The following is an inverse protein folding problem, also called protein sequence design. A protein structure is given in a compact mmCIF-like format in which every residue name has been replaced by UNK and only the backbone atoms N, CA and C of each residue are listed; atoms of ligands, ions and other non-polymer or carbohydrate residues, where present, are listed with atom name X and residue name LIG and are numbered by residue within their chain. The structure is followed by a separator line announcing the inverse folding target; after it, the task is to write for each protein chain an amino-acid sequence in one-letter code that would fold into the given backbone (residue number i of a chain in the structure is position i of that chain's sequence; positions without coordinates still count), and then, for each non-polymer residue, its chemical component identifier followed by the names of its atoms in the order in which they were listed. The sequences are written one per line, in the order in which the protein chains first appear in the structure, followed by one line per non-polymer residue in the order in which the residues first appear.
data_IF_906869973212
#
_entry.id   IF_906869973212
#
_cell.length_a   1.000
_cell.length_b   1.000
_cell.length_c   1.000
_cell.angle_alpha   90.00
_cell.angle_beta   90.00
_cell.angle_gamma   90.00
#
_symmetry.space_group_name_H-M   'P 1'
#
loop_
_entity.id
_entity.type
_entity.pdbx_description
1 polymer ?
#
# COMPACT_ATOMS: atom_id res chain seq x y z
N UNK A 1 -70.20 10.17 -22.00
CA UNK A 1 -72.02 9.61 -22.48
C UNK A 1 -72.01 8.41 -22.61
N UNK A 2 -72.71 7.60 -21.96
CA UNK A 2 -73.14 6.26 -22.27
C UNK A 2 -72.57 5.18 -22.82
N UNK A 3 -72.57 3.73 -21.65
CA UNK A 3 -73.54 3.10 -21.97
C UNK A 3 -73.08 2.12 -22.67
N UNK A 4 -73.39 0.77 -22.69
CA UNK A 4 -73.87 -0.38 -22.17
C UNK A 4 -73.53 -1.83 -22.40
N UNK A 5 -72.66 -2.42 -21.54
CA UNK A 5 -73.30 -3.98 -21.37
C UNK A 5 -73.72 -4.89 -22.77
N UNK A 6 -73.60 -5.91 -22.69
CA UNK A 6 -73.93 -7.14 -21.48
C UNK A 6 -73.00 -8.68 -22.19
N UNK A 7 -71.97 -9.15 -21.37
CA UNK A 7 -73.01 -11.03 -21.64
C UNK A 7 -73.56 -11.81 -22.62
N UNK A 8 -73.42 -12.82 -22.56
CA UNK A 8 -73.28 -14.30 -21.43
C UNK A 8 -72.60 -15.16 -22.12
N UNK A 9 -71.80 -15.97 -21.51
CA UNK A 9 -72.09 -17.26 -20.96
C UNK A 9 -72.70 -18.20 -21.82
N UNK A 10 -72.06 -19.56 -21.76
CA UNK A 10 -72.39 -20.42 -20.68
C UNK A 10 -72.00 -21.79 -20.65
N UNK A 11 -71.07 -22.63 -20.05
CA UNK A 11 -71.46 -23.89 -18.89
C UNK A 11 -71.23 -25.11 -20.24
N UNK A 12 -71.13 -26.27 -19.96
CA UNK A 12 -70.94 -26.94 -18.49
C UNK A 12 -69.75 -28.26 -18.96
N UNK A 13 -68.79 -28.81 -18.50
CA UNK A 13 -69.00 -29.17 -17.26
C UNK A 13 -68.97 -30.68 -17.80
N UNK A 14 -67.80 -31.58 -17.58
CA UNK A 14 -68.00 -33.22 -16.29
C UNK A 14 -66.54 -33.72 -16.48
N UNK A 15 -66.03 -34.12 -15.35
CA UNK A 15 -65.36 -35.16 -15.35
C UNK A 15 -65.35 -36.13 -14.86
N UNK A 16 -64.52 -37.23 -15.36
CA UNK A 16 -63.23 -37.93 -14.06
C UNK A 16 -62.30 -38.87 -14.89
N UNK A 17 -61.10 -38.69 -14.04
CA UNK A 17 -60.56 -39.58 -13.55
C UNK A 17 -59.80 -41.08 -13.95
N UNK A 18 -58.68 -41.28 -14.48
CA UNK A 18 -57.52 -42.07 -13.83
C UNK A 18 -56.60 -42.12 -15.15
N UNK A 19 -55.07 -42.02 -14.90
CA UNK A 19 -54.05 -42.36 -14.12
C UNK A 19 -53.28 -43.05 -14.93
N UNK A 20 -51.99 -42.86 -15.37
CA UNK A 20 -50.86 -43.86 -15.92
C UNK A 20 -49.93 -42.56 -16.85
N UNK A 21 -48.71 -43.10 -15.85
CA UNK A 21 -47.31 -42.11 -16.34
C UNK A 21 -46.75 -42.78 -17.72
N UNK A 22 -45.93 -41.92 -18.19
CA UNK A 22 -44.53 -42.08 -19.26
C UNK A 22 -45.02 -42.58 -20.62
N UNK A 23 -44.69 -41.36 -21.30
CA UNK A 23 -44.08 -41.67 -22.70
C UNK A 23 -43.09 -40.56 -23.50
N UNK A 24 -42.14 -40.79 -23.37
CA UNK A 24 -41.03 -40.08 -24.67
C UNK A 24 -41.34 -41.09 -25.93
N UNK A 25 -41.27 -40.09 -27.10
CA UNK A 25 -40.78 -40.00 -27.69
C UNK A 25 -40.78 -39.01 -28.57
N UNK A 26 -40.14 -38.43 -29.78
CA UNK A 26 -39.12 -38.76 -31.09
C UNK A 26 -38.39 -38.37 -31.22
N UNK A 27 -37.20 -38.05 -32.19
CA UNK A 27 -36.40 -37.70 -33.06
C UNK A 27 -36.49 -37.32 -34.31
N UNK A 28 -36.38 -36.66 -35.60
CA UNK A 28 -36.11 -36.79 -36.89
C UNK A 28 -35.47 -35.72 -37.24
N UNK A 29 -34.22 -36.04 -38.50
CA UNK A 29 -32.76 -35.65 -38.37
C UNK A 29 -32.82 -34.64 -39.00
N UNK A 30 -32.25 -33.87 -39.32
CA UNK A 30 -31.40 -32.97 -40.59
C UNK A 30 -30.16 -32.56 -40.87
N UNK A 31 -29.56 -33.32 -42.13
CA UNK A 31 -28.32 -33.70 -41.97
C UNK A 31 -27.69 -31.81 -42.51
N UNK A 32 -26.34 -31.55 -41.65
CA UNK A 32 -26.29 -30.42 -42.01
C UNK A 32 -24.67 -30.78 -42.48
N UNK A 33 -24.30 -30.22 -43.77
CA UNK A 33 -22.79 -30.35 -44.27
C UNK A 33 -22.12 -29.44 -43.80
N UNK A 34 -20.67 -29.43 -44.16
CA UNK A 34 -20.05 -28.04 -43.95
C UNK A 34 -19.92 -26.88 -44.50
N UNK A 35 -21.09 -25.88 -43.91
CA UNK A 35 -20.77 -24.53 -44.86
C UNK A 35 -19.92 -23.37 -44.03
N UNK A 36 -18.58 -23.08 -44.58
CA UNK A 36 -18.23 -21.56 -44.13
C UNK A 36 -18.58 -20.74 -43.41
N UNK A 37 -18.99 -21.07 -42.03
CA UNK A 37 -19.46 -19.21 -41.39
C UNK A 37 -18.39 -18.64 -41.06
N UNK A 38 -17.84 -17.71 -42.28
CA UNK A 38 -17.22 -16.19 -41.91
C UNK A 38 -17.66 -15.52 -40.52
N UNK A 39 -16.77 -15.73 -39.43
CA UNK A 39 -16.81 -14.81 -38.20
C UNK A 39 -16.81 -13.49 -38.54
N UNK A 40 -17.78 -12.74 -38.79
CA UNK A 40 -18.14 -11.41 -39.00
C UNK A 40 -17.04 -11.03 -37.80
N UNK A 41 -16.03 -9.82 -37.66
CA UNK A 41 -15.07 -9.77 -37.05
C UNK A 41 -15.31 -8.73 -36.69
N UNK A 42 -16.70 -7.82 -35.49
CA UNK A 42 -16.83 -7.06 -35.29
C UNK A 42 -15.68 -5.89 -34.72
N UNK A 43 -15.26 -4.99 -36.04
CA UNK A 43 -14.46 -4.10 -35.29
C UNK A 43 -14.59 -3.50 -34.48
N UNK A 44 -13.25 -3.64 -33.22
CA UNK A 44 -13.33 -3.10 -31.70
C UNK A 44 -14.01 -1.97 -31.38
N UNK A 45 -14.70 -1.42 -30.35
CA UNK A 45 -14.99 -0.46 -29.66
C UNK A 45 -13.87 -0.26 -29.24
N UNK A 46 -13.80 0.94 -30.02
CA UNK A 46 -12.32 2.28 -29.46
C UNK A 46 -12.52 2.64 -28.16
N UNK A 47 -11.52 2.04 -27.38
CA UNK A 47 -11.38 2.25 -26.18
C UNK A 47 -11.42 4.31 -26.46
N UNK A 48 -12.09 4.58 -25.86
CA UNK A 48 -11.94 6.40 -26.17
C UNK A 48 -10.32 6.90 -25.87
N UNK A 49 -10.04 7.87 -26.77
CA UNK A 49 -8.89 8.41 -27.18
C UNK A 49 -8.44 9.13 -25.59
N UNK A 50 -7.33 8.69 -24.71
CA UNK A 50 -6.88 9.35 -23.73
C UNK A 50 -7.26 9.10 -22.44
N UNK A 51 -7.67 8.03 -22.78
CA UNK A 51 -7.58 6.96 -21.52
C UNK A 51 -6.71 6.65 -20.71
N UNK A 52 -5.89 7.39 -19.41
CA UNK A 52 -4.52 6.88 -18.96
C UNK A 52 -4.90 5.85 -18.40
N UNK A 53 -3.65 4.61 -18.87
CA UNK A 53 -3.65 3.34 -18.23
C UNK A 53 -2.58 3.49 -17.15
N UNK A 54 -2.84 2.94 -16.24
CA UNK A 54 -1.86 3.22 -15.15
C UNK A 54 -0.89 2.50 -15.31
N UNK A 55 0.61 2.99 -14.70
CA UNK A 55 1.64 2.40 -15.02
C UNK A 55 2.15 1.38 -13.95
N UNK A 56 0.95 0.62 -13.75
CA UNK A 56 0.58 -0.43 -12.53
C UNK A 56 1.70 -1.86 -12.47
N UNK A 57 2.05 -2.64 -11.57
CA UNK A 57 2.21 -4.17 -11.98
C UNK A 57 1.11 -4.95 -13.15
N UNK A 58 0.14 -4.54 -13.13
CA UNK A 58 -0.56 -5.07 -14.20
C UNK A 58 -0.11 -4.37 -15.62
N UNK A 59 0.39 -4.14 -15.92
CA UNK A 59 0.50 -3.17 -17.35
C UNK A 59 1.73 -3.97 -17.98
N UNK A 60 1.60 -4.49 -19.40
CA UNK A 60 2.51 -4.98 -19.91
C UNK A 60 3.76 -5.30 -20.16
N UNK A 61 4.34 -3.33 -20.08
CA UNK A 61 5.68 -3.29 -20.60
C UNK A 61 6.15 -3.02 -19.60
N UNK A 62 5.44 -2.86 -18.14
CA UNK A 62 6.06 -3.05 -16.85
C UNK A 62 6.24 -4.12 -16.35
N UNK A 63 5.02 -5.23 -16.61
CA UNK A 63 5.33 -6.56 -16.34
C UNK A 63 6.44 -7.09 -17.10
N UNK A 64 6.84 -7.08 -18.47
CA UNK A 64 8.07 -6.98 -19.44
C UNK A 64 9.58 -6.71 -18.28
N UNK A 65 9.36 -5.22 -18.13
CA UNK A 65 10.57 -4.74 -17.40
C UNK A 65 10.86 -5.47 -16.05
N UNK A 66 9.61 -5.76 -15.08
CA UNK A 66 10.06 -6.72 -13.81
C UNK A 66 10.28 -7.58 -13.74
N UNK A 67 10.03 -8.43 -15.25
CA UNK A 67 10.97 -9.60 -15.41
C UNK A 67 12.27 -9.94 -15.40
N UNK A 68 12.83 -9.01 -16.42
CA UNK A 68 14.06 -8.52 -16.79
C UNK A 68 14.59 -8.27 -15.28
N UNK A 69 13.90 -7.31 -14.54
CA UNK A 69 14.53 -7.42 -12.83
C UNK A 69 14.59 -8.16 -12.03
N UNK A 70 13.42 -9.14 -12.05
CA UNK A 70 13.87 -10.29 -11.08
C UNK A 70 14.99 -10.86 -11.35
N UNK A 71 15.73 -11.31 -12.87
CA UNK A 71 16.54 -12.30 -13.53
C UNK A 71 17.70 -11.42 -12.98
N UNK A 72 18.27 -10.34 -13.47
CA UNK A 72 19.02 -9.21 -12.60
C UNK A 72 19.24 -9.06 -11.21
N UNK A 73 18.21 -8.64 -10.41
CA UNK A 73 18.72 -8.22 -9.10
C UNK A 73 19.37 -9.14 -8.26
N UNK A 74 19.42 -10.05 -8.58
CA UNK A 74 20.55 -10.93 -7.49
C UNK A 74 22.02 -10.13 -7.81
N UNK A 75 22.42 -10.28 -9.10
CA UNK A 75 23.51 -10.04 -9.69
C UNK A 75 23.63 -8.69 -8.89
N UNK A 76 22.98 -7.63 -9.72
CA UNK A 76 23.10 -5.90 -9.72
C UNK A 76 22.82 -6.05 -7.20
N UNK A 77 22.80 -6.75 -6.66
CA UNK A 77 22.49 -6.28 -5.92
C UNK A 77 23.73 -7.14 -4.84
N UNK A 78 24.66 -7.86 -5.49
CA UNK A 78 25.72 -8.59 -5.13
C UNK A 78 26.72 -7.48 -5.62
N UNK A 79 26.76 -6.46 -6.51
CA UNK A 79 27.56 -5.32 -7.40
C UNK A 79 27.79 -4.48 -5.69
N UNK A 80 29.40 -3.57 -5.73
CA UNK A 80 29.54 -3.20 -4.60
C UNK A 80 28.72 -1.77 -4.75
N UNK A 81 28.73 -1.34 -3.65
CA UNK A 81 27.55 0.16 -3.46
C UNK A 81 26.25 -0.06 -3.55
N UNK A 82 25.89 -1.03 -4.02
CA UNK A 82 24.64 -1.05 -4.93
C UNK A 82 23.47 -1.70 -3.69
N UNK A 83 22.37 -0.43 -3.03
CA UNK A 83 21.73 -0.86 -2.20
C UNK A 83 20.11 -1.12 -2.67
N UNK A 84 19.77 -1.06 -3.57
CA UNK A 84 18.64 -1.51 -4.06
C UNK A 84 18.48 -1.26 -5.80
N UNK A 85 17.22 -2.19 -5.84
CA UNK A 85 16.87 -1.94 -7.68
C UNK A 85 15.52 -1.55 -7.35
N UNK A 86 14.50 -1.02 -8.45
CA UNK A 86 12.95 -1.00 -8.57
C UNK A 86 12.92 -0.97 -10.23
N UNK A 87 11.72 -1.44 -10.45
CA UNK A 87 11.23 -0.91 -11.61
C UNK A 87 10.66 0.55 -11.79
N UNK A 88 11.59 1.25 -12.67
CA UNK A 88 11.19 3.06 -13.13
C UNK A 88 11.03 3.49 -14.11
N UNK A 89 11.32 4.12 -14.55
CA UNK A 89 11.02 5.47 -15.80
C UNK A 89 12.36 5.84 -16.42
N UNK A 90 12.81 6.28 -17.22
CA UNK A 90 13.73 6.83 -17.68
C UNK A 90 13.13 8.67 -17.85
N UNK A 91 14.09 9.27 -18.45
CA UNK A 91 13.65 10.57 -18.51
C UNK A 91 12.46 11.15 -19.75
N UNK A 92 12.57 9.88 -20.64
CA UNK A 92 11.39 10.04 -21.68
C UNK A 92 10.52 9.18 -21.41
N UNK A 93 10.30 8.31 -20.05
CA UNK A 93 8.86 7.52 -20.27
C UNK A 93 8.96 6.34 -20.24
N UNK A 94 10.13 5.66 -20.33
CA UNK A 94 10.01 4.12 -20.92
C UNK A 94 10.43 3.53 -19.38
N UNK A 95 9.71 2.16 -19.11
CA UNK A 95 10.12 1.27 -18.38
C UNK A 95 11.44 0.89 -17.94
N UNK A 96 12.17 1.07 -17.23
CA UNK A 96 13.68 0.81 -16.85
C UNK A 96 13.73 0.14 -15.60
N UNK A 97 14.69 -0.59 -15.34
CA UNK A 97 15.50 -0.78 -14.13
C UNK A 97 16.30 0.43 -13.45
N UNK A 98 15.86 0.91 -12.63
CA UNK A 98 16.42 1.34 -11.66
C UNK A 98 17.62 0.62 -10.52
N UNK A 99 18.70 1.41 -10.37
CA UNK A 99 19.64 0.92 -9.35
C UNK A 99 20.20 1.96 -8.67
N UNK A 100 19.72 1.49 -7.57
CA UNK A 100 20.46 2.65 -6.34
C UNK A 100 21.33 2.22 -5.68
N UNK A 101 22.61 3.48 -5.68
CA UNK A 101 23.51 3.54 -5.39
C UNK A 101 24.05 4.17 -4.23
N UNK A 102 24.66 3.79 -2.86
CA UNK A 102 25.45 4.61 -1.93
C UNK A 102 26.03 5.62 -2.27
N UNK A 103 26.66 5.30 -2.99
CA UNK A 103 27.63 6.93 -3.32
C UNK A 103 27.98 6.28 -4.98
N UNK A 104 28.41 7.30 -5.63
CA UNK A 104 29.11 7.38 -7.05
C UNK A 104 29.76 5.75 -7.29
N UNK A 105 29.08 5.30 -8.56
CA UNK A 105 29.77 3.79 -8.74
C UNK A 105 30.70 4.24 -9.84
N UNK A 106 31.40 3.19 -10.23
CA UNK A 106 32.17 3.50 -11.05
C UNK A 106 32.15 3.42 -12.55
N UNK A 107 32.41 4.54 -13.68
CA UNK A 107 31.67 4.68 -14.80
C UNK A 107 31.81 3.33 -15.59
N UNK A 108 30.87 2.39 -15.83
CA UNK A 108 31.04 1.63 -16.67
C UNK A 108 30.94 0.10 -15.60
N UNK A 109 30.86 0.16 -14.71
CA UNK A 109 30.99 -0.90 -13.72
C UNK A 109 29.01 -1.36 -13.56
N UNK A 110 28.46 -0.84 -14.30
CA UNK A 110 26.71 -1.52 -14.05
C UNK A 110 26.60 -1.24 -15.74
N UNK A 111 25.92 -2.25 -16.57
CA UNK A 111 25.35 -2.40 -17.77
C UNK A 111 23.98 -1.38 -18.24
N UNK A 112 24.56 -0.17 -19.15
CA UNK A 112 23.52 0.14 -19.64
C UNK A 112 21.95 0.06 -19.56
N UNK A 113 22.15 -1.24 -19.74
CA UNK A 113 20.80 -1.94 -20.52
C UNK A 113 21.10 -3.58 -20.10
N UNK A 114 19.42 -3.98 -19.84
CA UNK A 114 19.84 -5.65 -19.69
C UNK A 114 18.65 -6.31 -20.52
N UNK A 115 18.88 -7.27 -21.27
CA UNK A 115 17.54 -7.57 -22.17
C UNK A 115 16.85 -6.72 -22.63
N UNK A 116 17.40 -5.51 -23.64
CA UNK A 116 16.81 -4.37 -24.25
C UNK A 116 16.59 -3.03 -22.90
N UNK A 117 16.00 -3.50 -21.69
CA UNK A 117 15.63 -2.58 -20.95
C UNK A 117 17.05 -1.89 -20.08
N UNK A 118 16.48 -0.40 -20.22
CA UNK A 118 17.02 0.52 -20.15
C UNK A 118 17.35 0.41 -18.45
N UNK A 119 19.12 0.65 -18.08
CA UNK A 119 18.91 0.73 -16.18
C UNK A 119 19.83 2.14 -16.37
N UNK A 120 19.39 2.39 -14.85
CA UNK A 120 19.47 3.96 -14.38
C UNK A 120 19.77 3.86 -13.23
N UNK A 121 21.04 4.47 -13.07
CA UNK A 121 21.74 4.66 -11.84
C UNK A 121 21.27 5.60 -11.01
N UNK A 122 21.08 5.85 -9.78
CA UNK A 122 20.72 6.89 -9.06
C UNK A 122 21.76 6.50 -7.86
N UNK A 123 22.36 7.81 -7.11
CA UNK A 123 22.93 7.75 -6.34
C UNK A 123 22.09 8.56 -5.22
N UNK A 124 21.37 7.50 -4.43
CA UNK A 124 20.86 7.63 -2.80
C UNK A 124 21.31 8.06 -1.15
N UNK A 125 22.59 7.41 -1.41
CA UNK A 125 22.89 6.87 0.06
C UNK A 125 22.41 5.64 0.44
N UNK A 126 22.23 5.55 1.48
CA UNK A 126 21.70 3.99 2.71
C UNK A 126 20.12 4.54 3.00
N UNK A 127 19.20 3.33 2.48
CA UNK A 127 18.08 3.50 3.10
C UNK A 127 18.00 3.01 4.58
N UNK A 128 17.34 3.48 5.26
CA UNK A 128 17.87 3.80 6.94
C UNK A 128 16.35 3.33 7.81
N UNK A 129 15.83 2.88 8.24
CA UNK A 129 14.76 2.81 9.02
C UNK A 129 15.26 4.40 10.18
N UNK A 130 14.94 5.73 9.65
CA UNK A 130 14.98 6.98 10.30
C UNK A 130 14.61 7.42 11.39
N UNK A 131 15.91 7.58 13.11
CA UNK A 131 15.94 7.96 13.90
C UNK A 131 15.94 9.22 14.25
N UNK A 132 14.31 9.72 15.04
CA UNK A 132 14.24 11.53 14.63
C UNK A 132 15.07 12.23 15.19
N UNK A 133 15.66 13.37 14.74
CA UNK A 133 16.04 14.20 15.09
C UNK A 133 15.42 15.68 15.70
N UNK A 134 15.82 16.34 16.42
CA UNK A 134 15.02 17.61 16.93
C UNK A 134 14.45 18.42 16.33
N UNK A 135 13.31 19.12 16.52
CA UNK A 135 12.74 20.34 15.79
C UNK A 135 11.82 20.54 14.55
N UNK A 136 10.76 21.46 14.76
CA UNK A 136 10.02 22.27 14.23
C UNK A 136 8.46 22.82 14.48
N UNK A 137 8.28 23.66 14.67
CA UNK A 137 6.49 24.40 15.36
C UNK A 137 5.82 25.17 14.26
N UNK A 138 4.68 24.64 14.23
CA UNK A 138 3.38 25.76 13.40
C UNK A 138 1.93 25.06 14.16
N UNK A 139 1.20 25.99 14.29
CA UNK A 139 -0.13 25.57 14.97
C UNK A 139 -0.58 24.62 15.62
N UNK A 140 -0.66 23.82 14.73
CA UNK A 140 -1.05 22.33 15.23
C UNK A 140 0.56 21.51 15.31
N UNK A 141 1.02 20.92 16.42
CA UNK A 141 1.92 19.92 16.52
C UNK A 141 1.89 18.75 16.61
N UNK A 142 2.27 17.41 15.83
CA UNK A 142 1.74 16.42 15.59
C UNK A 142 2.60 15.75 16.64
N UNK A 143 3.68 16.05 17.42
CA UNK A 143 4.60 15.75 18.72
C UNK A 143 3.68 15.94 19.87
N UNK A 144 2.52 17.27 20.18
CA UNK A 144 2.06 17.44 21.17
C UNK A 144 0.95 15.79 21.77
N UNK A 145 0.69 15.94 23.03
CA UNK A 145 -0.23 14.93 23.58
C UNK A 145 -1.51 15.35 22.61
N UNK A 146 -2.42 14.83 22.17
CA UNK A 146 -3.88 14.93 21.62
C UNK A 146 -5.15 14.62 22.64
N UNK A 147 -6.18 14.78 22.46
CA UNK A 147 -7.34 14.74 23.26
C UNK A 147 -7.67 13.54 22.62
N UNK A 148 -8.28 12.55 23.25
CA UNK A 148 -9.19 11.17 22.39
C UNK A 148 -10.49 12.03 21.66
N UNK A 149 -10.31 11.34 20.63
CA UNK A 149 -9.58 9.99 20.22
C UNK A 149 -8.77 10.67 19.19
N UNK A 150 -7.70 10.57 19.36
CA UNK A 150 -6.28 10.60 18.67
C UNK A 150 -6.33 10.32 17.08
N UNK A 151 -5.87 11.33 16.64
CA UNK A 151 -6.11 11.83 15.23
C UNK A 151 -4.89 10.48 14.36
N UNK A 152 -5.21 10.31 13.80
CA UNK A 152 -4.16 9.52 12.60
C UNK A 152 -2.87 10.80 12.01
N UNK A 153 -1.98 10.25 11.42
CA UNK A 153 -0.68 11.00 11.26
C UNK A 153 -0.03 11.73 12.63
N UNK A 154 -0.25 11.32 13.84
CA UNK A 154 0.73 11.58 14.69
C UNK A 154 1.42 10.69 15.21
N UNK A 155 2.38 11.38 16.60
CA UNK A 155 3.13 10.76 16.94
C UNK A 155 2.73 9.65 17.60
N UNK A 156 3.34 8.35 18.29
CA UNK A 156 2.99 7.24 18.60
C UNK A 156 4.55 6.71 19.07
N UNK A 157 4.16 5.68 19.66
CA UNK A 157 5.60 4.64 19.82
C UNK A 157 4.87 3.24 20.89
N UNK A 158 6.15 2.53 21.17
CA UNK A 158 6.04 1.04 22.43
C UNK A 158 6.51 2.19 24.01
N UNK A 159 5.80 1.90 24.69
CA UNK A 159 6.33 1.88 25.69
C UNK A 159 8.01 1.56 25.94
N UNK A 160 8.12 0.71 25.98
CA UNK A 160 9.66 0.21 25.48
C UNK A 160 10.58 0.95 24.96
N UNK A 161 10.85 1.80 24.24
CA UNK A 161 11.41 2.43 23.74
C UNK A 161 11.13 3.83 23.83
N UNK A 162 12.63 4.63 24.03
CA UNK A 162 12.34 6.17 23.98
C UNK A 162 12.98 6.34 22.51
N UNK A 163 11.53 6.27 21.55
CA UNK A 163 11.69 6.48 20.52
C UNK A 163 9.82 7.00 19.64
N UNK A 164 9.67 7.32 18.64
CA UNK A 164 8.62 7.95 18.41
C UNK A 164 8.82 7.77 16.53
N UNK A 165 7.34 7.00 16.17
CA UNK A 165 7.02 7.44 14.79
C UNK A 165 5.74 8.08 14.55
N UNK A 166 5.13 6.97 13.70
CA UNK A 166 3.40 7.90 13.11
C UNK A 166 2.48 7.05 13.04
N UNK A 167 1.79 7.39 14.02
CA UNK A 167 0.28 6.64 13.65
C UNK A 167 -0.23 6.55 12.03
N UNK A 168 -0.66 5.29 11.37
CA UNK A 168 -0.36 5.60 10.17
C UNK A 168 -2.02 5.30 9.71
N UNK A 169 -2.67 4.81 10.19
CA UNK A 169 -4.08 4.00 9.76
C UNK A 169 -5.28 4.06 11.05
N UNK A 170 -5.93 4.13 10.90
CA UNK A 170 -7.01 3.22 12.19
C UNK A 170 -7.75 2.23 10.69
N UNK A 171 -7.09 1.19 11.49
CA UNK A 171 -7.93 -0.31 10.46
C UNK A 171 -8.17 -0.85 11.48
N UNK A 172 -9.74 -2.03 10.95
CA UNK A 172 -10.54 -2.66 11.62
C UNK A 172 -10.70 -4.28 11.09
N UNK A 173 -11.23 -4.95 11.57
CA UNK A 173 -11.65 -6.43 11.47
C UNK A 173 -13.06 -6.56 11.90
N UNK A 174 -14.01 -7.59 11.69
CA UNK A 174 -15.03 -7.49 12.01
C UNK A 174 -15.96 -7.41 13.54
N UNK A 175 -14.69 -6.66 14.11
CA UNK A 175 -15.23 -6.53 15.42
C UNK A 175 -14.30 -5.37 16.24
N UNK A 176 -12.80 -5.31 15.82
CA UNK A 176 -12.02 -4.67 16.56
C UNK A 176 -11.50 -3.76 15.46
N UNK A 177 -10.89 -2.44 16.21
CA UNK A 177 -10.11 -1.58 15.96
C UNK A 177 -8.62 -1.78 16.36
N UNK A 178 -7.86 -0.99 15.10
CA UNK A 178 -6.11 -0.92 15.58
C UNK A 178 -5.79 0.29 15.01
N UNK A 179 -4.38 1.02 15.94
CA UNK A 179 -3.94 1.48 15.38
C UNK A 179 -2.90 0.86 14.48
N UNK A 180 -2.60 1.10 13.03
CA UNK A 180 -1.41 0.50 12.51
C UNK A 180 -0.05 1.80 12.19
N UNK A 181 1.13 0.84 12.50
CA UNK A 181 2.05 1.69 12.29
C UNK A 181 3.19 0.44 11.76
N UNK A 182 4.50 0.86 12.03
CA UNK A 182 5.67 -0.04 11.78
C UNK A 182 6.10 -0.87 12.95
N UNK A 183 6.38 -2.07 12.41
CA UNK A 183 7.01 -2.77 13.69
C UNK A 183 7.95 -2.30 13.99
N UNK A 184 9.19 -1.36 13.46
CA UNK A 184 10.00 -0.68 14.16
C UNK A 184 9.43 0.50 15.68
N UNK A 185 8.20 0.60 14.95
CA UNK A 185 7.22 1.72 15.74
C UNK A 185 7.12 1.30 17.07
N UNK A 186 6.25 -0.10 16.61
CA UNK A 186 5.57 -0.47 17.53
C UNK A 186 5.93 -2.35 18.28
N UNK A 187 6.64 -2.53 17.49
CA UNK A 187 7.00 -3.91 17.94
C UNK A 187 8.32 -4.14 18.56
N UNK A 188 9.35 -2.75 18.52
CA UNK A 188 10.53 -2.80 19.08
C UNK A 188 11.45 -3.82 17.90
N UNK A 189 11.77 -3.61 16.74
CA UNK A 189 12.65 -4.69 16.03
C UNK A 189 12.27 -5.96 16.10
N UNK A 190 11.23 -6.52 16.74
CA UNK A 190 10.43 -7.74 17.15
C UNK A 190 10.19 -8.31 18.26
N UNK A 191 11.20 -7.52 19.25
CA UNK A 191 11.45 -7.60 20.71
C UNK A 191 10.33 -7.12 21.48
N UNK A 192 9.32 -6.61 20.97
CA UNK A 192 8.37 -6.37 22.28
C UNK A 192 7.30 -7.69 22.22
N UNK A 193 6.73 -7.34 23.51
CA UNK A 193 5.97 -8.74 23.74
C UNK A 193 4.62 -8.32 23.40
N UNK A 194 3.24 -9.25 22.71
CA UNK A 194 2.16 -8.85 22.56
C UNK A 194 1.60 -7.96 23.61
N UNK A 195 0.58 -6.83 24.03
CA UNK A 195 -0.11 -6.34 25.39
C UNK A 195 1.03 -5.27 25.60
N UNK A 196 2.28 -5.06 24.87
CA UNK A 196 3.12 -3.80 25.40
C UNK A 196 2.08 -2.76 25.03
N UNK A 197 2.18 -1.12 25.75
CA UNK A 197 1.37 -0.24 25.77
C UNK A 197 1.80 0.31 24.44
N UNK A 198 1.07 0.46 23.57
CA UNK A 198 1.32 1.68 22.67
C UNK A 198 0.80 3.46 23.29
N UNK A 199 1.69 3.92 22.98
CA UNK A 199 1.34 5.57 23.77
C UNK A 199 1.29 6.67 22.65
N UNK A 200 0.46 7.71 23.31
CA UNK A 200 0.54 9.17 22.18
C UNK A 200 0.31 10.23 23.20
N UNK A 201 1.09 11.06 23.18
CA UNK A 201 2.18 10.25 22.34
C UNK A 201 3.43 9.97 22.57
N UNK A 202 4.42 9.46 21.60
CA UNK A 202 6.05 8.34 21.53
C UNK A 202 6.49 8.79 22.72
N UNK A 203 7.48 7.95 23.01
CA UNK A 203 8.51 8.92 24.31
C UNK A 203 9.12 9.81 24.14
N UNK A 204 9.38 10.07 22.81
CA UNK A 204 10.50 10.73 22.26
C UNK A 204 9.74 11.92 22.51
N UNK A 205 8.77 12.18 22.00
CA UNK A 205 8.14 13.25 22.24
C UNK A 205 7.74 14.09 23.56
N UNK A 206 7.66 13.19 24.45
CA UNK A 206 8.05 13.57 25.79
C UNK A 206 8.59 13.47 26.44
N UNK A 207 10.36 13.81 26.34
CA UNK A 207 11.60 13.39 26.70
C UNK A 207 11.77 12.46 27.46
N UNK A 208 11.13 11.08 26.86
CA UNK A 208 11.09 10.02 27.50
C UNK A 208 10.77 9.52 28.36
N UNK A 209 9.94 10.36 29.35
CA UNK A 209 8.60 9.79 30.05
C UNK A 209 7.63 9.01 29.91
N UNK A 210 7.46 8.17 30.23
CA UNK A 210 6.26 7.10 30.68
C UNK A 210 5.13 7.42 31.29
N UNK A 211 4.38 7.83 30.83
CA UNK A 211 2.85 8.47 31.19
C UNK A 211 2.12 6.80 30.58
N UNK A 212 1.41 6.02 31.43
CA UNK A 212 0.21 5.46 31.25
C UNK A 212 -1.03 6.00 30.74
N UNK A 213 -1.04 6.71 30.98
CA UNK A 213 -2.37 8.17 30.74
C UNK A 213 -2.17 8.56 29.12
N UNK A 214 -0.69 8.58 28.66
CA UNK A 214 -1.10 8.46 27.10
C UNK A 214 -1.12 6.76 26.51
N UNK A 215 -1.72 5.98 26.81
CA UNK A 215 -1.98 4.91 26.54
C UNK A 215 -3.15 5.09 25.48
N UNK A 216 -3.13 4.31 23.98
CA UNK A 216 -4.08 4.54 22.92
C UNK A 216 -4.35 2.98 23.08
N UNK A 217 -3.73 1.69 23.25
CA UNK A 217 -3.78 1.01 22.69
C UNK A 217 -2.38 -0.15 23.22
N UNK A 218 -2.40 -1.25 23.03
CA UNK A 218 -2.16 -2.30 23.09
C UNK A 218 -1.44 -3.34 21.89
N UNK A 219 0.15 -3.25 21.99
CA UNK A 219 0.79 -4.17 21.02
C UNK A 219 -0.62 -5.48 20.63
N UNK A 220 -0.99 -5.61 19.36
CA UNK A 220 -1.81 -7.04 18.97
C UNK A 220 -0.95 -8.27 18.14
N UNK A 221 -0.20 -7.13 17.18
CA UNK A 221 0.69 -8.07 16.00
C UNK A 221 1.40 -7.35 15.46
N UNK A 222 2.70 -8.31 14.98
CA UNK A 222 3.45 -7.68 13.82
C UNK A 222 3.89 -8.38 13.37
N UNK A 223 4.94 -8.32 11.94
CA UNK A 223 5.19 -9.15 11.34
C UNK A 223 6.89 -9.34 11.51
N UNK A 224 7.48 -10.28 11.74
CA UNK A 224 8.71 -10.62 12.09
C UNK A 224 9.49 -9.78 11.02
N UNK A 225 10.30 -9.35 11.50
CA UNK A 225 11.45 -8.72 10.10
C UNK A 225 12.47 -10.00 10.28
N UNK A 226 13.32 -10.33 8.94
CA UNK A 226 14.34 -10.84 9.45
C UNK A 226 15.32 -10.12 8.79
N UNK A 227 16.22 -10.10 10.05
CA UNK A 227 17.27 -8.85 9.65
C UNK A 227 18.82 -9.70 8.97
N UNK A 228 18.40 -9.75 8.12
CA UNK A 228 19.43 -10.36 6.76
C UNK A 228 19.23 -10.08 5.15
N UNK A 229 20.48 -9.80 4.89
CA UNK A 229 20.68 -9.81 3.34
C UNK A 229 20.05 -10.96 2.26
N UNK A 230 19.70 -11.55 2.81
CA UNK A 230 19.53 -12.94 1.72
C UNK A 230 18.18 -13.11 2.28
N UNK A 231 17.47 -12.83 3.04
CA UNK A 231 15.51 -12.91 3.43
C UNK A 231 14.84 -11.81 2.37
N UNK A 232 13.59 -12.36 1.73
CA UNK A 232 12.83 -10.97 1.74
C UNK A 232 11.73 -10.95 2.82
N UNK A 233 11.76 -9.84 2.82
CA UNK A 233 10.52 -9.15 3.43
C UNK A 233 9.60 -8.35 3.07
N UNK A 234 8.53 -8.53 3.76
CA UNK A 234 7.61 -7.78 2.76
C UNK A 234 7.21 -6.71 3.10
N UNK A 235 6.66 -6.51 4.39
CA UNK A 235 6.19 -5.57 5.43
C UNK A 235 7.02 -5.56 6.36
N UNK A 236 7.27 -4.29 6.55
CA UNK A 236 7.52 -3.53 7.99
C UNK A 236 6.06 -2.63 8.65
N UNK A 237 5.61 -4.14 9.21
CA UNK A 237 4.34 -3.63 10.13
C UNK A 237 3.83 -4.12 11.39
N UNK A 238 3.03 -3.24 12.28
CA UNK A 238 2.77 -3.38 13.48
C UNK A 238 1.21 -2.93 13.64
N UNK A 239 0.30 -3.99 14.56
CA UNK A 239 -1.35 -2.99 14.56
C UNK A 239 -1.34 -3.44 16.36
N UNK A 240 -2.14 -2.41 16.50
CA UNK A 240 -2.39 -2.09 18.44
C UNK A 240 -3.78 -2.50 18.22
N UNK A 241 -4.53 -3.33 19.50
CA UNK A 241 -5.54 -3.06 19.57
C UNK A 241 -5.82 -1.59 20.42
N UNK A 242 -6.90 -1.00 19.77
CA UNK A 242 -7.24 0.21 20.45
C UNK A 242 -9.15 0.12 20.32
N UNK A 243 -9.45 1.66 20.46
CA UNK A 243 -10.78 1.63 20.64
C UNK A 243 -11.33 2.94 19.70
N UNK A 244 -12.57 3.27 18.70
CA UNK A 244 -12.67 4.15 18.30
C UNK A 244 -13.53 5.79 19.25
N UNK A 245 -13.44 5.38 20.71
CA UNK A 245 -12.73 6.29 21.90
C UNK A 245 -11.45 6.45 21.94
N UNK A 246 -10.41 6.11 21.69
CA UNK A 246 -9.06 6.03 21.85
C UNK A 246 -8.21 6.63 20.87
N UNK A 247 -8.99 6.47 19.65
CA UNK A 247 -7.80 6.38 18.23
C UNK A 247 -9.34 7.00 17.23
N UNK A 248 -8.93 8.04 16.31
CA UNK A 248 -10.00 8.39 15.10
C UNK A 248 -9.39 7.93 14.07
N UNK A 249 -10.03 8.20 12.82
CA UNK A 249 -9.26 7.96 11.37
C UNK A 249 -9.31 9.38 10.50
N UNK A 250 -9.00 10.23 11.22
CA UNK A 250 -8.28 11.75 10.26
C UNK A 250 -7.28 11.71 10.63
N UNK A 251 -6.90 12.70 9.82
CA UNK A 251 -5.17 13.21 10.05
C UNK A 251 -5.62 14.94 10.91
N UNK A 252 -4.66 15.24 11.60
CA UNK A 252 -5.29 16.99 11.87
C UNK A 252 -5.48 17.78 10.72
N UNK A 253 -5.84 19.25 11.37
CA UNK A 253 -6.70 20.06 10.64
C UNK A 253 -4.91 20.56 9.77
N UNK A 254 -5.20 20.98 8.41
CA UNK A 254 -4.13 20.96 7.31
C UNK A 254 -3.29 19.77 7.16
N UNK A 255 -3.89 18.56 7.33
CA UNK A 255 -3.58 17.15 6.57
C UNK A 255 -4.60 16.89 5.80
N UNK A 256 -4.55 15.77 5.07
CA UNK A 256 -5.28 15.21 4.31
C UNK A 256 -6.76 14.73 4.35
N UNK A 257 -7.05 14.79 5.75
CA UNK A 257 -8.35 14.73 6.43
C UNK A 257 -8.73 12.94 6.74
N UNK A 258 -9.52 12.29 6.12
CA UNK A 258 -9.80 10.28 5.63
C UNK A 258 -9.42 10.22 5.15
N UNK A 259 -8.61 8.74 5.12
CA UNK A 259 -8.24 8.23 4.13
C UNK A 259 -9.17 7.35 3.37
N UNK A 260 -9.62 6.71 2.40
CA UNK A 260 -10.89 5.53 2.19
C UNK A 260 -10.34 4.42 2.36
N UNK A 261 -11.41 3.95 2.49
CA UNK A 261 -11.17 2.08 2.28
C UNK A 261 -10.86 1.39 1.59
N UNK A 262 -11.08 2.04 0.11
CA UNK A 262 -10.47 0.94 -0.81
C UNK A 262 -9.07 1.84 -1.40
N UNK A 263 -8.41 0.44 -1.47
CA UNK A 263 -6.43 0.83 -1.49
C UNK A 263 -6.60 0.79 -3.04
N UNK A 264 -5.11 1.54 -3.68
CA UNK A 264 -5.10 1.26 -5.15
C UNK A 264 -3.63 0.98 -5.14
N UNK A 265 -3.88 0.27 -5.84
CA UNK A 265 -2.24 -0.13 -6.29
C UNK A 265 -1.47 0.92 -6.50
N UNK A 266 -0.06 0.38 -6.47
CA UNK A 266 0.83 1.63 -6.62
C UNK A 266 1.30 1.53 -8.35
N UNK A 267 1.26 2.84 -8.78
CA UNK A 267 1.76 2.96 -10.30
C UNK A 267 2.60 4.28 -10.18
N UNK A 268 3.51 3.93 -11.47
CA UNK A 268 4.55 4.80 -11.39
C UNK A 268 4.43 6.43 -12.08
N UNK A 269 4.55 7.41 -11.66
CA UNK A 269 4.34 8.33 -12.11
C UNK A 269 2.89 9.06 -11.13
N UNK A 270 2.44 8.06 -10.34
CA UNK A 270 0.68 8.30 -9.81
C UNK A 270 1.43 9.60 -8.53
N UNK A 271 0.85 10.73 -8.71
CA UNK A 271 1.37 11.73 -7.55
C UNK A 271 0.30 11.12 -6.33
N UNK A 272 0.87 10.99 -5.02
CA UNK A 272 0.58 10.61 -3.57
C UNK A 272 1.10 11.91 -2.26
N UNK A 273 -0.11 12.01 -1.46
CA UNK A 273 0.58 12.06 -0.07
C UNK A 273 0.56 11.62 0.74
N UNK A 274 0.87 12.46 1.95
CA UNK A 274 1.25 11.71 3.19
C UNK A 274 0.89 12.64 4.33
N UNK A 275 0.98 12.47 5.64
CA UNK A 275 0.42 13.13 6.71
C UNK A 275 1.57 12.29 7.90
N UNK A 276 2.87 13.00 8.00
CA UNK A 276 3.29 11.68 9.02
C UNK A 276 3.66 13.28 10.41
N UNK A 277 4.37 12.69 11.29
CA UNK A 277 4.80 13.29 12.59
C UNK A 277 5.65 14.56 12.46
N UNK A 278 6.63 14.30 11.87
CA UNK A 278 7.59 15.19 11.57
C UNK A 278 7.68 15.83 10.36
N UNK A 279 7.46 15.82 9.14
CA UNK A 279 7.34 16.41 8.24
C UNK A 279 5.59 17.00 8.05
N UNK A 280 4.83 16.27 8.56
CA UNK A 280 2.97 17.12 8.43
C UNK A 280 3.04 16.76 6.66
N UNK A 281 1.87 17.12 6.23
CA UNK A 281 1.50 17.07 5.14
C UNK A 281 2.68 17.19 3.91
N UNK A 282 3.21 16.33 3.22
CA UNK A 282 4.05 16.19 2.29
C UNK A 282 3.30 15.36 0.46
N UNK A 283 3.76 15.86 -0.58
CA UNK A 283 3.06 15.38 -1.53
C UNK A 283 4.45 15.00 -2.40
N UNK A 284 4.67 13.81 -3.30
CA UNK A 284 5.42 13.28 -3.90
C UNK A 284 4.63 12.43 -5.33
N UNK A 285 5.62 11.55 -5.81
CA UNK A 285 5.45 10.93 -6.67
C UNK A 285 5.69 9.41 -6.67
N UNK A 286 5.19 8.69 -6.92
CA UNK A 286 5.91 7.29 -7.09
C UNK A 286 6.77 7.51 -8.48
N UNK A 287 7.81 6.85 -7.74
CA UNK A 287 8.97 6.91 -9.02
C UNK A 287 9.68 5.60 -9.02
N UNK A 288 9.12 4.70 -8.39
CA UNK A 288 9.78 3.10 -9.01
C UNK A 288 8.92 1.83 -7.69
N UNK A 289 8.71 1.09 -8.49
CA UNK A 289 8.14 -0.26 -8.20
C UNK A 289 8.58 -1.92 -8.05
N UNK A 290 7.79 -2.18 -7.51
CA UNK A 290 8.85 -3.73 -7.69
C UNK A 290 10.03 -3.34 -7.06
N UNK A 291 10.38 -2.75 -5.57
CA UNK A 291 11.65 -2.76 -5.50
C UNK A 291 11.99 -3.42 -4.12
N UNK A 292 13.49 -4.22 -4.35
CA UNK A 292 14.56 -4.52 -3.25
C UNK A 292 15.35 -3.57 -3.10
N UNK A 293 15.34 -3.69 -1.89
CA UNK A 293 15.90 -3.13 -1.19
C UNK A 293 16.95 -3.29 0.42
N UNK A 294 17.80 -3.14 0.51
CA UNK A 294 18.41 -3.09 1.58
C UNK A 294 18.29 -1.60 2.58
N UNK A 295 17.79 -2.44 3.64
CA UNK A 295 17.43 -1.03 5.13
C UNK A 295 17.82 -1.57 6.17
N UNK A 296 18.77 -0.46 6.70
CA UNK A 296 19.31 -0.72 7.48
C UNK A 296 18.64 -0.14 9.08
N UNK A 297 18.53 -1.41 10.12
CA UNK A 297 17.66 -0.69 11.64
C UNK A 297 18.82 -0.62 12.57
N UNK A 298 20.17 0.17 12.77
CA UNK A 298 20.70 0.58 13.45
C UNK A 298 21.48 -1.01 13.69
N UNK A 299 21.44 -1.07 15.06
CA UNK A 299 22.56 -2.44 15.84
C UNK A 299 21.11 -4.02 15.64
N UNK A 300 19.93 -3.73 15.23
CA UNK A 300 19.35 -5.04 14.52
C UNK A 300 19.95 -4.95 13.33
N UNK A 301 20.53 -4.68 12.56
CA UNK A 301 21.34 -5.14 11.53
C UNK A 301 20.46 -4.49 10.24
N UNK A 302 20.63 -5.05 8.64
CA UNK A 302 20.22 -5.14 7.52
C UNK A 302 19.28 -5.83 7.11
N UNK A 303 18.48 -5.34 6.82
CA UNK A 303 16.91 -6.75 6.59
C UNK A 303 17.06 -6.09 4.87
N UNK A 304 17.01 -7.33 4.01
CA UNK A 304 15.71 -6.79 2.86
C UNK A 304 14.47 -6.73 2.73
N UNK A 305 14.36 -5.92 1.80
CA UNK A 305 13.06 -5.85 1.70
C UNK A 305 12.48 -5.98 0.49
N UNK A 306 11.32 -6.51 -0.51
CA UNK A 306 10.97 -6.51 -1.53
C UNK A 306 9.58 -6.92 -2.10
N UNK A 307 9.19 -6.03 -2.82
CA UNK A 307 7.81 -5.57 -3.81
C UNK A 307 7.24 -3.90 -2.94
N UNK A 308 9.00 -3.46 -2.53
CA UNK A 308 8.78 -2.41 -2.19
C UNK A 308 8.18 -0.77 -2.99
N UNK A 309 7.46 0.34 -2.36
CA UNK A 309 7.12 1.15 -3.59
C UNK A 309 8.44 2.14 -3.10
N UNK A 310 8.97 3.32 -3.86
CA UNK A 310 10.00 4.06 -4.36
C UNK A 310 9.32 5.97 -4.39
N UNK A 311 9.53 6.44 -3.73
CA UNK A 311 8.75 8.17 -3.45
C UNK A 311 9.57 8.93 -3.85
N UNK A 312 9.80 9.79 -4.40
CA UNK A 312 10.40 10.92 -4.82
C UNK A 312 9.58 12.38 -4.90
N UNK A 313 10.02 13.32 -4.37
CA UNK A 313 9.53 14.80 -4.36
C UNK A 313 10.88 15.81 -4.63
N UNK A 314 10.52 16.97 -4.99
CA UNK A 314 11.40 18.10 -4.75
C UNK A 314 12.32 18.62 -3.49
N UNK A 315 11.42 18.05 -2.22
CA UNK A 315 12.25 18.29 -0.87
C UNK A 315 12.07 16.83 -0.47
N UNK A 316 12.80 16.58 0.86
CA UNK A 316 12.63 15.46 1.35
C UNK A 316 11.09 15.39 2.11
N UNK A 317 10.49 13.80 1.44
CA UNK A 317 9.53 13.24 1.32
C UNK A 317 8.80 12.85 2.81
N UNK A 318 9.79 12.55 3.29
CA UNK A 318 9.69 11.69 4.84
C UNK A 318 10.82 12.44 5.22
N UNK A 319 11.23 12.46 6.76
CA UNK A 319 12.08 12.72 7.47
C UNK A 319 11.51 11.43 9.04
N UNK A 320 13.00 11.44 9.27
CA UNK A 320 12.93 10.70 10.91
C UNK A 320 11.67 10.58 11.63
N UNK A 321 10.87 9.85 12.06
CA UNK A 321 9.42 9.80 12.94
C UNK A 321 8.49 9.78 12.11
N UNK A 322 8.62 10.08 10.77
CA UNK A 322 8.01 9.91 9.53
C UNK A 322 6.99 8.54 9.46
N UNK A 323 7.98 7.08 10.14
CA UNK A 323 7.62 5.84 10.12
C UNK A 323 6.20 5.66 10.22
N UNK A 324 5.42 5.09 9.76
CA UNK A 324 4.12 4.52 10.28
C UNK A 324 3.27 5.41 9.08
N UNK A 325 3.54 6.57 8.54
CA UNK A 325 2.78 7.65 7.95
C UNK A 325 2.36 6.77 6.68
N UNK A 326 0.93 6.70 6.86
CA UNK A 326 -0.04 6.03 5.38
C UNK A 326 0.09 7.10 4.53
N UNK A 327 0.66 6.28 2.98
CA UNK A 327 0.64 7.28 1.55
C UNK A 327 -0.52 6.56 0.80
N UNK A 328 -1.21 7.67 0.37
CA UNK A 328 -2.10 8.04 -0.22
C UNK A 328 -2.11 8.25 -1.62
N UNK A 329 -3.35 8.54 -2.43
CA UNK A 329 -3.13 9.13 -3.48
C UNK A 329 -3.65 10.83 -3.63
N UNK A 330 -2.61 11.03 -4.31
CA UNK A 330 -3.46 12.80 -4.45
C UNK A 330 -3.53 13.35 -5.90
N UNK A 331 -5.01 13.45 -6.22
CA UNK A 331 -6.19 13.68 -5.04
C UNK A 331 -6.80 11.81 -4.78
N UNK A 332 -7.54 12.04 -4.02
CA UNK A 332 -8.52 11.14 -3.91
C UNK A 332 -8.29 10.19 -2.49
N UNK A 333 -7.00 10.38 -2.05
CA UNK A 333 -7.16 9.65 -0.50
C UNK A 333 -7.10 8.23 -0.46
N UNK A 334 -7.00 7.61 -1.58
CA UNK A 334 -7.39 6.38 -1.62
C UNK A 334 -5.45 5.06 -1.23
N UNK A 335 -5.70 4.90 -0.12
CA UNK A 335 -4.61 4.03 0.45
C UNK A 335 -3.60 3.19 -0.67
N UNK A 336 -1.96 3.48 -0.34
CA UNK A 336 -1.44 2.49 -1.34
C UNK A 336 -0.18 2.35 -0.91
N UNK A 337 0.33 3.06 0.73
CA UNK A 337 1.46 2.37 0.65
C UNK A 337 1.67 2.71 2.40
N UNK A 338 2.54 2.09 3.23
CA UNK A 338 2.82 2.19 4.70
C UNK A 338 4.66 2.38 4.57
N UNK A 339 4.90 3.86 4.77
CA UNK A 339 5.97 4.57 5.03
C UNK A 339 6.95 3.87 5.89
N UNK A 340 8.50 3.02 5.39
CA UNK A 340 9.17 3.06 6.91
C UNK A 340 10.59 3.10 6.82
N UNK A 341 10.71 3.33 6.09
CA UNK A 341 12.59 3.87 5.34
C UNK A 341 12.65 4.94 4.43
N UNK A 342 13.83 5.54 4.12
CA UNK A 342 14.15 6.67 3.47
C UNK A 342 15.16 6.88 3.69
N UNK A 343 16.13 8.08 2.53
CA UNK A 343 17.26 8.76 2.72
C UNK A 343 17.29 9.91 3.25
N UNK A 344 18.60 9.96 3.27
CA UNK A 344 18.85 11.72 3.41
C UNK A 344 18.03 12.80 2.47
N UNK A 345 18.54 12.05 1.41
CA UNK A 345 18.18 12.90 0.47
C UNK A 345 16.64 13.15 -0.05
N UNK A 346 16.05 12.59 0.61
CA UNK A 346 14.58 12.17 1.06
C UNK A 346 13.66 11.40 0.22
N UNK A 347 14.17 10.61 0.05
CA UNK A 347 13.73 9.12 -1.04
C UNK A 347 13.14 8.68 0.13
N UNK A 348 11.50 8.40 -0.06
CA UNK A 348 11.07 7.51 0.68
C UNK A 348 10.92 5.64 0.51
N UNK A 349 10.80 5.05 1.05
CA UNK A 349 10.14 3.59 0.67
C UNK A 349 8.55 3.47 1.74
N UNK A 350 8.28 2.97 0.57
CA UNK A 350 6.41 2.14 1.33
C UNK A 350 6.71 0.35 1.09
N UNK A 351 6.03 -0.02 1.73
CA UNK A 351 4.97 -1.55 2.31
C UNK A 351 3.76 -1.12 1.32
N UNK A 352 3.36 -1.91 0.28
CA UNK A 352 2.58 -1.92 -0.77
C UNK A 352 1.17 -2.68 0.74
N UNK A 353 0.39 -1.24 0.79
CA UNK A 353 -0.59 -1.03 1.77
C UNK A 353 -1.37 -2.37 1.68
N UNK A 354 -1.92 -2.98 0.38
CA UNK A 354 -2.73 -4.03 0.46
C UNK A 354 -1.80 -5.31 0.88
N UNK A 355 -0.52 -5.72 0.88
CA UNK A 355 0.52 -6.68 1.26
C UNK A 355 -0.16 -6.33 3.33
N UNK A 356 0.28 -5.11 3.72
CA UNK A 356 0.07 -4.99 5.09
C UNK A 356 -1.00 -5.23 5.66
N UNK A 357 -2.28 -4.98 5.11
CA UNK A 357 -3.52 -5.49 5.21
C UNK A 357 -4.06 -6.69 5.29
N UNK A 358 -3.21 -7.22 4.32
CA UNK A 358 -3.72 -8.13 4.05
C UNK A 358 -2.71 -10.11 5.06
N UNK A 359 -1.56 -9.10 5.99
CA UNK A 359 -1.02 -9.24 6.59
C UNK A 359 -1.90 -9.64 8.13
N UNK A 360 -2.37 -8.84 8.40
CA UNK A 360 -3.30 -8.97 10.12
C UNK A 360 -4.37 -8.93 9.42
N UNK A 361 -5.62 -9.39 8.31
CA UNK A 361 -6.39 -9.76 7.84
C UNK A 361 -7.33 -8.46 8.32
N UNK A 362 -7.28 -7.62 8.14
CA UNK A 362 -7.78 -6.28 8.37
C UNK A 362 -8.65 -5.57 7.18
N UNK A 363 -8.89 -4.14 7.41
CA UNK A 363 -9.42 -2.73 6.20
C UNK A 363 -9.19 -1.74 6.84
N UNK A 364 -8.92 -1.14 5.94
CA UNK A 364 -8.89 0.31 6.43
C UNK A 364 -10.03 0.82 7.18
N UNK A 365 -10.11 1.94 8.45
CA UNK A 365 -11.74 2.26 9.28
C UNK A 365 -11.41 3.68 8.56
N UNK A 366 -11.61 3.58 6.80
CA UNK A 366 -11.85 4.92 6.16
C UNK A 366 -13.12 5.24 5.65
N UNK A 367 -13.46 6.49 4.55
CA UNK A 367 -14.32 6.66 3.97
C UNK A 367 -14.75 5.91 2.66
N UNK A 368 -15.98 5.22 3.06
CA UNK A 368 -16.68 4.59 1.18
C UNK A 368 -15.97 4.75 0.15
#
# INVERSE_FOLDING_TARGET
MRNFVRRYSKLLFVSLVFGGLLALPWVAEEVLGPGTAQAKITEGDALPQGAYVPLDPAHPQVRAAMAVQDQYTPSLMAAPDVVGTATGLTAEGQPAILVFARRQVIPGSLPAALDGVPVVVQVTGEFVSMKPPAGGTTTVNPKSRFARPVPIGVSTGNIGECSAGTIGARVKDGGNVYALSNNHVYALENLAPPGSLVLQPGRYDTGCAADTNDEIGTLASFVSIVFSTSASNIVDAAIALSSTGQLGNATPTGGYGTPNSTTTPAALNAAVQKYGRTTKLTKGTITGIHATVNVGYGSSGTARFVEQIIVSAGKPFIKAGDSGSLLVTDPGLNPVGLLFAGTSSGTAIANPIAAVLSSFSVTIDGQP
#
